data_IF_815875423013
#
_entry.id   IF_815875423013
#
_cell.length_a   1.000
_cell.length_b   1.000
_cell.length_c   1.000
_cell.angle_alpha   90.00
_cell.angle_beta   90.00
_cell.angle_gamma   90.00
#
_symmetry.space_group_name_H-M   'P 1'
#
loop_
_entity.id
_entity.type
_entity.pdbx_description
1 polymer ?
#
# COMPACT_ATOMS: atom_id res chain seq x y z
N UNK A 1 -3.39 -21.07 -2.85
CA UNK A 1 -2.17 -22.20 -2.50
C UNK A 1 -1.87 -23.00 -3.65
N UNK A 2 -0.37 -23.16 -3.46
CA UNK A 2 -0.09 -23.70 -4.15
C UNK A 2 0.42 -25.25 -3.70
N UNK A 3 0.66 -26.31 -4.83
CA UNK A 3 0.46 -27.91 -4.36
C UNK A 3 1.45 -27.72 -3.55
N UNK A 4 2.92 -27.15 -3.43
CA UNK A 4 3.55 -26.88 -1.92
C UNK A 4 3.37 -26.76 -1.02
N UNK A 5 2.68 -26.08 -0.73
CA UNK A 5 1.88 -25.10 0.87
C UNK A 5 0.79 -26.14 0.82
N UNK A 6 -0.35 -27.33 0.08
CA UNK A 6 -0.94 -28.32 0.47
C UNK A 6 -0.11 -29.66 1.01
N UNK A 7 1.13 -29.83 0.93
CA UNK A 7 1.66 -30.58 0.98
C UNK A 7 2.69 -30.41 2.34
N UNK A 8 3.23 -29.27 2.77
CA UNK A 8 3.60 -28.72 3.93
C UNK A 8 2.61 -28.17 5.01
N UNK A 9 1.30 -28.22 4.51
CA UNK A 9 -0.07 -28.29 5.77
C UNK A 9 -0.23 -29.78 5.98
N UNK A 10 -0.08 -30.95 4.81
CA UNK A 10 -0.46 -32.03 5.15
C UNK A 10 0.60 -32.81 6.13
N UNK A 11 1.90 -32.15 5.94
CA UNK A 11 3.03 -32.65 6.79
C UNK A 11 3.35 -31.92 8.08
N UNK A 12 2.51 -31.07 8.49
CA UNK A 12 2.33 -30.40 9.65
C UNK A 12 1.23 -31.53 10.63
N UNK A 13 0.17 -31.40 9.60
CA UNK A 13 -1.04 -32.42 10.38
C UNK A 13 -0.32 -33.80 10.97
N UNK A 14 0.40 -33.98 9.86
CA UNK A 14 1.12 -35.74 10.30
C UNK A 14 1.91 -36.09 11.33
N UNK A 15 2.58 -34.59 11.92
CA UNK A 15 3.65 -34.41 12.80
C UNK A 15 2.51 -34.08 14.14
N UNK A 16 1.60 -33.96 14.06
CA UNK A 16 0.64 -34.12 15.33
C UNK A 16 0.65 -32.64 15.99
N UNK A 17 0.86 -31.57 15.04
CA UNK A 17 1.10 -30.12 15.73
C UNK A 17 -0.27 -29.34 15.86
N UNK A 18 -0.57 -28.66 17.04
CA UNK A 18 -1.54 -28.22 17.30
C UNK A 18 -1.99 -27.09 16.35
N UNK A 19 -3.81 -27.76 16.39
CA UNK A 19 -4.40 -27.16 15.27
C UNK A 19 -4.47 -25.67 14.99
N UNK A 20 -4.10 -24.98 15.87
CA UNK A 20 -4.49 -23.34 16.29
C UNK A 20 -3.40 -22.97 15.63
N UNK A 21 -2.25 -23.48 16.00
CA UNK A 21 -0.81 -23.06 15.49
C UNK A 21 -0.76 -23.50 13.66
N UNK A 22 -1.35 -24.13 13.13
CA UNK A 22 -1.56 -24.39 12.05
C UNK A 22 -2.56 -23.44 11.37
N UNK A 23 -3.37 -23.15 11.66
CA UNK A 23 -4.52 -22.02 11.36
C UNK A 23 -3.58 -20.79 10.95
N UNK A 24 -2.83 -20.39 12.29
CA UNK A 24 -2.24 -19.21 12.57
C UNK A 24 -1.42 -19.20 11.48
N UNK A 25 -0.45 -20.48 11.30
CA UNK A 25 0.97 -20.18 10.25
C UNK A 25 0.54 -19.96 8.87
N UNK A 26 -0.90 -20.75 8.35
CA UNK A 26 -1.53 -20.35 7.23
C UNK A 26 -2.10 -19.09 7.07
N UNK A 27 -2.97 -18.45 8.34
CA UNK A 27 -3.10 -17.20 7.83
C UNK A 27 -1.99 -16.35 7.96
N UNK A 28 -0.67 -16.39 8.42
CA UNK A 28 0.13 -15.16 8.64
C UNK A 28 1.23 -15.78 7.17
N UNK A 29 1.23 -16.81 6.99
CA UNK A 29 1.99 -17.40 5.05
C UNK A 29 0.98 -16.88 4.51
N UNK A 30 -0.62 -17.16 4.44
CA UNK A 30 -1.14 -16.07 3.40
C UNK A 30 -0.54 -14.73 2.86
N UNK A 31 -0.39 -13.64 4.81
CA UNK A 31 -0.39 -12.54 4.28
C UNK A 31 1.15 -12.11 3.25
N UNK A 32 2.48 -13.49 3.91
CA UNK A 32 3.63 -12.70 2.62
C UNK A 32 3.76 -13.67 1.48
N UNK A 33 2.36 -14.14 1.01
CA UNK A 33 1.83 -14.98 -0.27
C UNK A 33 1.57 -13.42 -1.28
N UNK A 34 0.09 -12.88 -0.13
CA UNK A 34 0.06 -11.43 -1.04
C UNK A 34 0.95 -10.57 -1.29
N UNK A 35 1.83 -10.50 -1.50
CA UNK A 35 3.11 -9.48 -1.16
C UNK A 35 4.53 -9.91 -2.16
N UNK A 36 3.94 -11.49 -3.13
CA UNK A 36 6.01 -11.71 -3.68
C UNK A 36 6.65 -10.62 -4.54
N UNK A 37 7.78 -10.26 -4.12
CA UNK A 37 8.25 -9.64 -4.72
C UNK A 37 9.07 -10.37 -6.01
N UNK A 38 8.83 -9.63 -6.74
CA UNK A 38 8.91 -10.16 -8.55
C UNK A 38 10.23 -9.53 -8.98
N UNK A 39 11.16 -10.89 -8.63
CA UNK A 39 12.69 -10.62 -9.27
C UNK A 39 12.43 -10.27 -10.56
N UNK A 40 12.13 -8.94 -11.08
CA UNK A 40 13.49 -8.18 -12.17
C UNK A 40 12.67 -6.70 -12.45
N UNK A 41 13.71 -5.57 -11.82
CA UNK A 41 14.10 -4.49 -12.74
C UNK A 41 14.48 -3.67 -12.06
N UNK A 42 16.18 -3.50 -11.74
CA UNK A 42 16.29 -2.75 -10.72
C UNK A 42 16.56 -1.20 -11.30
N UNK A 43 16.33 -0.41 -10.64
CA UNK A 43 15.86 0.95 -11.23
C UNK A 43 16.72 1.75 -9.94
N UNK A 44 17.74 2.66 -10.13
CA UNK A 44 18.62 3.14 -9.00
C UNK A 44 17.20 4.02 -8.80
N UNK A 45 17.24 4.25 -7.01
CA UNK A 45 16.88 5.33 -6.51
C UNK A 45 18.29 6.05 -6.36
N UNK A 46 18.24 7.06 -7.42
CA UNK A 46 18.96 7.88 -7.30
C UNK A 46 18.79 9.19 -6.35
N UNK A 47 19.29 9.63 -5.03
CA UNK A 47 18.83 10.85 -5.14
C UNK A 47 18.41 11.93 -5.94
N UNK A 48 17.34 12.77 -5.68
CA UNK A 48 16.67 13.58 -6.62
C UNK A 48 18.01 14.90 -6.31
N UNK A 49 18.67 14.69 -6.15
CA UNK A 49 19.76 16.13 -5.66
C UNK A 49 21.21 16.01 -5.18
N UNK A 50 21.57 14.32 -5.09
CA UNK A 50 23.21 14.25 -4.95
C UNK A 50 23.26 12.19 -5.14
N UNK A 51 23.53 12.13 -5.97
CA UNK A 51 23.79 11.32 -6.85
C UNK A 51 24.96 10.68 -5.96
N UNK A 52 25.78 11.14 -5.36
CA UNK A 52 26.78 10.44 -4.62
C UNK A 52 26.99 10.99 -2.87
N UNK A 53 27.12 10.41 -1.84
CA UNK A 53 27.29 10.63 -0.71
C UNK A 53 28.15 12.03 -0.61
N UNK A 54 28.01 12.92 0.61
CA UNK A 54 28.92 14.09 0.44
C UNK A 54 30.49 13.34 1.13
N UNK A 55 31.52 14.07 0.68
CA UNK A 55 32.75 13.36 1.53
C UNK A 55 33.02 13.74 2.60
N UNK A 56 32.56 14.68 3.34
CA UNK A 56 32.21 14.73 4.80
C UNK A 56 31.28 13.81 5.21
N UNK A 57 30.82 12.78 5.51
CA UNK A 57 29.94 12.04 6.02
C UNK A 57 30.84 10.67 5.80
N UNK A 58 31.95 10.72 4.98
CA UNK A 58 32.94 9.38 5.38
C UNK A 58 33.58 9.62 6.64
N UNK A 59 33.03 9.59 7.57
CA UNK A 59 33.50 9.26 8.71
C UNK A 59 34.12 7.79 9.33
N UNK A 60 35.11 8.03 9.77
CA UNK A 60 35.87 7.04 10.26
C UNK A 60 34.73 5.77 11.43
N UNK A 61 34.29 5.32 11.22
CA UNK A 61 33.21 4.80 12.24
C UNK A 61 31.96 4.89 12.16
N UNK A 62 31.30 5.38 10.89
CA UNK A 62 29.70 5.33 10.66
C UNK A 62 29.37 4.20 9.89
N UNK A 63 28.63 3.99 11.15
CA UNK A 63 27.71 2.47 11.42
C UNK A 63 26.80 2.28 10.36
N UNK A 64 26.21 3.68 9.57
CA UNK A 64 25.72 3.70 8.58
C UNK A 64 26.44 3.06 6.78
N UNK A 65 27.56 3.67 6.96
CA UNK A 65 28.22 3.69 5.49
C UNK A 65 28.55 2.11 5.51
N UNK A 66 29.02 1.54 7.32
CA UNK A 66 29.53 -0.05 6.91
C UNK A 66 28.16 -0.97 6.94
N UNK A 67 27.07 -0.68 7.27
CA UNK A 67 25.95 -1.39 6.27
C UNK A 67 25.54 -2.23 5.05
N UNK A 68 25.14 -2.75 5.63
CA UNK A 68 24.82 -3.69 3.95
C UNK A 68 24.20 -2.79 3.07
N UNK A 69 22.77 -2.63 3.47
CA UNK A 69 21.75 -1.21 2.83
C UNK A 69 22.74 -0.51 2.21
N UNK A 70 24.09 -0.04 3.03
CA UNK A 70 24.95 1.42 2.28
C UNK A 70 25.18 1.08 1.22
N UNK A 71 26.23 -0.76 1.54
CA UNK A 71 27.26 -1.24 0.26
C UNK A 71 26.28 -1.79 -0.83
N UNK A 72 25.02 -2.02 -0.62
CA UNK A 72 24.22 -2.69 -1.57
C UNK A 72 23.74 -1.54 -2.68
N UNK A 73 23.04 -0.67 -1.81
CA UNK A 73 22.79 1.06 -3.02
C UNK A 73 23.75 1.36 -3.45
N UNK A 74 24.78 1.40 -2.81
CA UNK A 74 26.24 2.05 -3.76
C UNK A 74 27.07 1.59 -4.58
N UNK A 75 27.02 0.12 -4.51
CA UNK A 75 27.77 -0.52 -5.77
C UNK A 75 26.85 -1.33 -6.62
N UNK A 76 25.74 -0.27 -6.54
CA UNK A 76 24.85 -0.78 -7.99
C UNK A 76 25.09 -0.27 -9.33
N UNK A 77 26.26 0.47 -9.58
CA UNK A 77 26.82 0.67 -11.26
C UNK A 77 27.73 -0.54 -11.66
N UNK A 78 27.82 -1.48 -10.60
CA UNK A 78 28.87 -2.99 -11.14
C UNK A 78 28.39 -4.14 -10.10
N UNK A 79 27.44 -4.50 -10.66
CA UNK A 79 27.42 -5.71 -10.02
C UNK A 79 27.39 -6.73 -10.74
N UNK A 80 28.41 -8.00 -10.43
CA UNK A 80 28.41 -9.66 -10.92
C UNK A 80 27.66 -10.35 -10.50
N UNK A 81 27.04 -11.27 -11.13
CA UNK A 81 25.98 -12.29 -10.48
C UNK A 81 26.40 -13.42 -9.32
N UNK A 82 27.69 -13.43 -9.31
CA UNK A 82 27.97 -14.17 -7.97
C UNK A 82 28.06 -13.98 -6.64
N UNK A 83 28.19 -12.47 -6.57
CA UNK A 83 27.91 -11.95 -5.31
C UNK A 83 26.69 -11.82 -4.68
N UNK A 84 25.74 -11.62 -5.73
CA UNK A 84 24.69 -11.45 -5.49
C UNK A 84 23.55 -12.94 -4.92
N UNK A 85 24.07 -14.39 -5.05
CA UNK A 85 23.82 -15.11 -4.54
C UNK A 85 23.88 -15.56 -2.98
N UNK A 86 25.14 -14.89 -2.69
CA UNK A 86 26.12 -15.00 -1.41
C UNK A 86 25.28 -14.41 -0.11
N UNK A 87 24.55 -13.05 -1.49
CA UNK A 87 24.10 -12.00 -0.54
C UNK A 87 22.50 -12.67 -0.32
N UNK A 88 22.11 -12.77 -0.76
CA UNK A 88 20.56 -13.16 -0.69
C UNK A 88 20.42 -14.42 -0.04
N UNK A 89 21.54 -15.32 -0.16
CA UNK A 89 21.68 -16.64 1.57
C UNK A 89 21.53 -16.11 2.29
N UNK A 90 22.38 -14.66 2.38
CA UNK A 90 23.10 -14.31 4.18
C UNK A 90 21.64 -13.73 5.06
N UNK A 91 20.96 -13.22 3.65
CA UNK A 91 20.66 -11.93 4.56
C UNK A 91 18.76 -11.93 4.11
N UNK A 92 18.69 -12.83 2.88
CA UNK A 92 16.81 -12.72 2.79
C UNK A 92 17.28 -12.22 1.29
N UNK A 93 16.12 -12.75 0.00
CA UNK A 93 16.12 -11.74 -1.03
C UNK A 93 15.08 -10.34 -0.21
N UNK A 94 14.13 -10.72 0.14
CA UNK A 94 13.44 -9.40 0.56
C UNK A 94 14.40 -8.06 1.05
N UNK A 95 15.51 -8.37 1.40
CA UNK A 95 16.55 -7.36 1.92
C UNK A 95 16.82 -6.33 0.64
N UNK A 96 17.44 -7.42 -0.34
CA UNK A 96 18.25 -7.45 -1.53
C UNK A 96 17.22 -6.24 -3.08
N UNK A 97 16.01 -6.34 -2.71
CA UNK A 97 14.72 -6.04 -3.48
C UNK A 97 14.20 -4.97 -3.55
N UNK A 98 14.64 -3.59 -4.08
CA UNK A 98 13.92 -2.37 -4.11
C UNK A 98 12.55 -2.69 -3.92
N UNK A 99 11.93 -1.59 -2.73
CA UNK A 99 10.59 -1.86 -2.84
C UNK A 99 9.36 -1.36 -4.43
N UNK A 100 10.16 -0.59 -4.97
CA UNK A 100 9.26 -0.25 -6.41
C UNK A 100 9.28 -2.05 -7.31
N UNK A 101 9.50 -2.82 -6.67
CA UNK A 101 9.74 -4.45 -7.88
C UNK A 101 8.42 -5.10 -6.75
N UNK A 102 8.17 -4.69 -5.67
CA UNK A 102 7.20 -4.89 -5.22
C UNK A 102 5.33 -5.09 -5.71
N UNK A 103 5.13 -6.63 -5.75
CA UNK A 103 4.05 -6.41 -6.82
C UNK A 103 3.00 -7.58 -5.92
N UNK A 104 1.47 -7.18 -5.49
CA UNK A 104 0.61 -7.34 -4.86
C UNK A 104 0.08 -8.42 -5.59
N UNK A 105 -0.28 -9.87 -5.50
CA UNK A 105 -1.03 -10.88 -5.99
C UNK A 105 -1.98 -10.95 -5.24
N UNK A 106 -3.51 -10.80 -5.67
CA UNK A 106 -4.37 -10.72 -4.84
C UNK A 106 -5.51 -10.98 -5.54
N UNK A 107 -6.03 -12.22 -5.74
CA UNK A 107 -7.12 -13.01 -6.71
C UNK A 107 -8.35 -11.66 -6.80
N UNK A 108 -8.33 -11.38 -6.17
CA UNK A 108 -9.85 -10.70 -5.92
C UNK A 108 -9.74 -9.27 -6.51
N UNK A 109 -8.70 -9.04 -6.60
CA UNK A 109 -8.48 -7.44 -7.95
C UNK A 109 -8.53 -7.32 -8.87
N UNK A 110 -8.28 -9.15 -9.61
CA UNK A 110 -8.79 -9.24 -10.82
C UNK A 110 -9.97 -9.32 -11.52
N UNK A 111 -11.29 -9.39 -10.40
CA UNK A 111 -12.17 -9.61 -10.16
C UNK A 111 -13.28 -7.70 -10.57
N UNK A 112 -12.17 -6.75 -9.67
CA UNK A 112 -12.23 -5.59 -9.94
C UNK A 112 -12.77 -4.86 -11.46
N UNK A 113 -13.52 -4.01 -11.28
CA UNK A 113 -14.16 -3.12 -12.36
C UNK A 113 -14.02 -2.03 -12.29
N UNK A 114 -14.12 -1.07 -12.89
CA UNK A 114 -14.10 0.62 -12.90
C UNK A 114 -15.35 0.71 -12.13
N UNK A 115 -16.49 0.49 -12.91
CA UNK A 115 -18.10 0.88 -12.71
C UNK A 115 -18.33 -0.18 -11.89
N UNK A 116 -19.09 0.23 -10.63
CA UNK A 116 -19.49 1.26 -10.34
C UNK A 116 -18.34 2.05 -9.55
N UNK A 117 -17.63 2.01 -9.30
CA UNK A 117 -16.41 2.68 -8.42
C UNK A 117 -15.61 3.94 -8.71
N UNK A 118 -15.69 4.06 -10.35
CA UNK A 118 -14.89 5.28 -10.85
C UNK A 118 -15.79 5.81 -12.26
N UNK A 119 -15.94 6.86 -12.21
CA UNK A 119 -16.06 7.91 -13.39
C UNK A 119 -14.89 8.43 -14.13
N UNK A 120 -13.54 8.15 -13.28
CA UNK A 120 -12.39 9.20 -13.80
C UNK A 120 -11.60 8.67 -15.30
N UNK A 121 -11.84 6.93 -14.95
CA UNK A 121 -10.92 6.15 -15.59
C UNK A 121 -12.39 5.34 -15.98
N UNK A 122 -12.22 4.19 -17.54
CA UNK A 122 -12.69 3.56 -17.77
C UNK A 122 -11.99 2.13 -17.96
N UNK A 123 -10.57 2.33 -17.80
CA UNK A 123 -9.25 1.44 -17.81
C UNK A 123 -9.18 0.59 -16.72
N UNK A 124 -9.75 -0.71 -16.56
CA UNK A 124 -9.59 -1.27 -15.24
C UNK A 124 -8.40 -1.97 -14.75
N UNK A 125 -7.11 -1.95 -15.59
CA UNK A 125 -5.92 -2.25 -15.24
C UNK A 125 -5.20 -0.94 -14.67
N UNK A 126 -5.56 0.17 -15.06
CA UNK A 126 -5.15 0.74 -14.43
C UNK A 126 -5.67 1.23 -12.68
N UNK A 127 -7.17 0.64 -12.71
CA UNK A 127 -7.73 0.94 -11.48
C UNK A 127 -7.36 -0.29 -10.26
N UNK A 128 -6.81 -1.61 -10.92
CA UNK A 128 -6.17 -2.40 -10.59
C UNK A 128 -5.05 -2.38 -9.66
N UNK A 129 -4.15 -1.38 -10.30
CA UNK A 129 -2.51 -1.27 -10.18
C UNK A 129 -2.89 -0.16 -9.23
N UNK A 130 -3.50 1.06 -9.42
CA UNK A 130 -3.97 1.70 -7.94
C UNK A 130 -4.37 1.23 -6.53
N UNK A 131 -5.27 0.36 -6.86
CA UNK A 131 -5.46 -0.64 -5.60
C UNK A 131 -4.44 -1.05 -5.21
N UNK A 132 -3.43 -2.32 -5.88
CA UNK A 132 -2.12 -2.77 -5.73
C UNK A 132 -1.19 -1.67 -5.10
N UNK A 133 -1.02 -0.53 -5.74
CA UNK A 133 -0.41 0.55 -4.92
C UNK A 133 -0.78 0.90 -3.91
N UNK A 134 -2.04 1.12 -3.80
CA UNK A 134 -2.57 1.40 -1.95
C UNK A 134 -1.71 0.31 -0.90
N UNK A 135 -2.31 -0.65 -1.33
CA UNK A 135 -2.30 -1.79 -0.11
C UNK A 135 -0.46 -2.26 -0.24
N UNK A 136 0.33 -2.18 -1.43
CA UNK A 136 1.76 -1.66 -1.29
C UNK A 136 1.85 -1.06 -0.17
N UNK A 137 1.85 0.43 -0.22
CA UNK A 137 2.23 1.78 -0.29
C UNK A 137 2.11 2.12 0.58
N UNK A 138 0.80 2.68 0.96
CA UNK A 138 0.42 3.82 2.39
C UNK A 138 -0.37 2.75 2.91
N UNK A 139 -0.55 1.42 2.74
CA UNK A 139 -1.86 1.23 3.72
C UNK A 139 -0.37 0.69 4.66
N UNK A 140 0.28 -0.29 4.86
CA UNK A 140 1.16 -0.52 6.01
C UNK A 140 1.42 0.59 7.02
N UNK A 141 1.89 1.47 6.49
CA UNK A 141 1.87 3.07 7.49
C UNK A 141 0.51 3.43 7.92
N UNK A 142 -0.79 3.74 7.30
CA UNK A 142 -2.01 3.83 8.02
C UNK A 142 -2.79 2.59 6.79
N UNK A 143 -2.99 1.90 8.19
CA UNK A 143 -4.47 1.24 7.46
C UNK A 143 -5.58 1.84 7.84
N UNK A 144 -6.18 2.15 7.03
CA UNK A 144 -7.67 3.18 7.12
C UNK A 144 -8.57 2.00 6.93
N UNK A 145 -8.20 1.16 5.62
CA UNK A 145 -9.45 0.05 5.70
C UNK A 145 -8.94 -1.40 5.84
N UNK A 146 -9.51 -1.72 5.76
CA UNK A 146 -9.02 -3.79 6.21
C UNK A 146 -9.49 -4.16 4.81
N UNK A 147 -8.31 -5.03 4.72
CA UNK A 147 -7.89 -5.15 3.40
C UNK A 147 -8.78 -6.27 2.39
N UNK A 148 -9.16 -7.50 3.00
CA UNK A 148 -10.31 -8.37 2.89
C UNK A 148 -11.27 -8.08 2.67
N UNK A 149 -12.12 -7.01 3.96
CA UNK A 149 -13.48 -6.78 3.78
C UNK A 149 -13.40 -5.61 3.03
N UNK A 150 -12.69 -5.11 2.41
CA UNK A 150 -12.35 -3.76 1.25
C UNK A 150 -12.84 -4.51 0.03
N UNK A 151 -12.02 -5.39 -0.37
CA UNK A 151 -11.65 -6.35 -1.22
C UNK A 151 -12.60 -7.11 -1.89
N UNK A 152 -13.32 -7.72 -1.22
CA UNK A 152 -14.22 -8.76 -1.19
C UNK A 152 -15.67 -7.83 -1.48
N UNK A 153 -16.18 -6.99 -0.56
CA UNK A 153 -17.35 -6.02 -1.21
C UNK A 153 -16.75 -5.29 -2.37
N UNK A 154 -15.68 -4.83 -2.50
CA UNK A 154 -15.82 -4.31 -3.87
C UNK A 154 -15.96 -5.30 -5.03
N UNK A 155 -14.95 -6.49 -4.96
CA UNK A 155 -15.30 -7.62 -5.39
C UNK A 155 -16.62 -8.02 -5.92
N UNK A 156 -17.58 -8.00 -4.88
CA UNK A 156 -19.05 -7.92 -4.90
C UNK A 156 -19.76 -6.90 -5.29
N UNK A 157 -19.67 -6.00 -5.65
CA UNK A 157 -20.19 -4.43 -6.29
C UNK A 157 -20.49 -3.77 -4.74
N UNK A 158 -20.38 -4.56 -3.51
CA UNK A 158 -21.43 -3.91 -2.23
C UNK A 158 -20.85 -2.35 -1.40
N UNK A 159 -21.50 -2.15 -1.23
CA UNK A 159 -20.92 -0.50 -0.49
C UNK A 159 -21.24 -0.51 0.78
N UNK A 160 -20.77 -1.46 1.42
CA UNK A 160 -20.88 -1.78 3.06
C UNK A 160 -20.05 -1.11 3.69
N UNK A 161 -18.19 -1.69 2.97
CA UNK A 161 -17.05 -1.40 3.60
C UNK A 161 -15.82 -1.06 2.33
N UNK A 162 -16.44 -0.79 1.20
CA UNK A 162 -16.07 0.00 0.40
C UNK A 162 -16.96 1.37 -0.27
N UNK A 163 -16.44 2.42 -0.62
CA UNK A 163 -17.20 3.31 -1.77
C UNK A 163 -16.25 3.95 -2.55
N UNK A 164 -16.80 4.05 -3.52
CA UNK A 164 -16.47 4.87 -4.78
C UNK A 164 -15.57 5.57 -4.49
N UNK A 165 -15.42 6.32 -3.87
CA UNK A 165 -15.01 7.46 -2.85
C UNK A 165 -13.69 7.25 -2.49
N UNK A 166 -13.11 6.07 -1.35
CA UNK A 166 -12.33 5.44 -1.02
C UNK A 166 -11.59 5.04 -1.97
N UNK A 167 -11.62 4.81 -2.97
CA UNK A 167 -10.46 4.60 -4.31
C UNK A 167 -10.02 5.76 -5.08
N UNK A 168 -10.06 6.73 -4.95
CA UNK A 168 -9.95 8.17 -5.77
C UNK A 168 -8.64 9.21 -5.12
N UNK A 169 -8.33 8.20 -4.13
CA UNK A 169 -6.63 8.91 -3.33
C UNK A 169 -5.74 8.61 -3.33
N UNK A 170 -5.20 7.27 -3.91
CA UNK A 170 -4.46 6.68 -3.87
C UNK A 170 -3.03 7.12 -5.03
N UNK A 171 -1.63 7.32 -4.38
CA UNK A 171 -0.85 7.66 -5.00
C UNK A 171 -0.34 7.25 -5.93
N UNK A 172 -0.21 8.20 -6.97
CA UNK A 172 0.08 8.30 -8.39
C UNK A 172 1.33 8.36 -8.57
N UNK A 173 2.23 7.78 -9.34
CA UNK A 173 3.85 8.17 -9.20
C UNK A 173 4.61 9.22 -10.02
N UNK A 174 3.47 9.73 -10.55
CA UNK A 174 3.85 11.62 -11.31
C UNK A 174 3.22 12.46 -9.84
N UNK A 175 3.72 12.37 -9.16
CA UNK A 175 3.56 13.18 -8.01
C UNK A 175 3.88 15.33 -8.38
N UNK A 176 5.01 15.21 -9.24
CA UNK A 176 5.32 16.45 -9.72
C UNK A 176 4.12 17.03 -10.79
N UNK A 177 3.26 16.36 -11.02
CA UNK A 177 1.84 16.88 -11.76
C UNK A 177 0.86 16.79 -11.13
N UNK A 178 0.63 16.93 -9.42
CA UNK A 178 -0.57 17.23 -8.83
C UNK A 178 -1.47 17.97 -9.23
N UNK A 179 -0.97 19.42 -9.65
CA UNK A 179 -1.69 20.43 -10.00
C UNK A 179 -1.86 20.40 -11.53
N UNK A 180 -1.81 19.46 -12.45
CA UNK A 180 -2.19 19.72 -13.38
C UNK A 180 -2.99 18.93 -13.70
N UNK A 181 -4.35 20.15 -14.17
CA UNK A 181 -5.44 19.30 -14.96
C UNK A 181 -5.50 18.19 -15.38
N UNK A 182 -4.82 18.04 -16.38
CA UNK A 182 -4.87 17.17 -17.26
C UNK A 182 -4.19 15.84 -16.26
N UNK A 183 -3.82 15.54 -15.12
CA UNK A 183 -3.13 15.16 -14.59
C UNK A 183 -3.89 13.66 -14.21
N UNK A 184 -4.03 12.08 -14.01
CA UNK A 184 -4.64 11.82 -13.46
C UNK A 184 -5.06 11.65 -12.30
N UNK A 185 -3.98 12.20 -11.22
CA UNK A 185 -4.53 12.16 -9.88
C UNK A 185 -5.05 13.72 -9.30
N UNK A 186 -4.71 14.64 -10.43
CA UNK A 186 -6.12 15.79 -10.09
C UNK A 186 -7.84 15.63 -10.77
N UNK A 187 -7.69 14.59 -11.33
CA UNK A 187 -8.84 13.91 -11.56
C UNK A 187 -9.72 13.58 -10.78
N UNK A 188 -8.32 12.59 -10.47
CA UNK A 188 -9.02 11.59 -8.62
C UNK A 188 -9.41 12.84 -7.86
N UNK A 189 -8.40 13.58 -7.28
CA UNK A 189 -9.16 14.27 -6.27
C UNK A 189 -10.02 15.00 -6.59
N UNK A 190 -10.40 16.07 -7.52
CA UNK A 190 -11.57 16.63 -8.15
C UNK A 190 -12.69 15.84 -7.70
N UNK A 191 -12.93 14.66 -8.58
CA UNK A 191 -13.85 13.39 -8.10
C UNK A 191 -14.12 13.52 -7.13
N UNK A 192 -12.86 12.47 -6.26
CA UNK A 192 -13.31 12.70 -5.01
C UNK A 192 -13.44 13.83 -3.97
N UNK A 193 -13.40 14.79 -3.99
CA UNK A 193 -13.89 16.20 -3.54
C UNK A 193 -15.06 16.43 -3.86
N UNK A 194 -15.96 15.93 -5.07
CA UNK A 194 -17.17 16.52 -5.65
C UNK A 194 -18.11 15.05 -5.20
N UNK A 195 -17.85 14.04 -4.75
CA UNK A 195 -18.12 12.86 -3.98
C UNK A 195 -18.37 12.57 -2.60
N UNK A 196 -17.24 13.29 -1.79
CA UNK A 196 -17.19 13.97 -0.90
C UNK A 196 -18.45 14.92 -0.44
N UNK A 197 -18.65 15.89 -1.08
CA UNK A 197 -19.70 16.90 -1.24
C UNK A 197 -21.12 16.28 -1.42
N UNK A 198 -21.55 15.17 -1.98
CA UNK A 198 -22.44 14.66 -2.11
C UNK A 198 -22.49 13.69 -0.90
N UNK A 199 -21.78 13.03 -0.27
CA UNK A 199 -22.06 12.07 0.73
C UNK A 199 -22.18 13.07 2.03
N UNK A 200 -21.74 13.65 2.36
CA UNK A 200 -22.07 15.09 3.42
C UNK A 200 -23.66 15.46 3.25
N UNK A 201 -24.02 15.36 1.69
CA UNK A 201 -25.85 15.61 2.27
C UNK A 201 -26.59 13.67 2.80
N UNK A 202 -25.94 13.09 2.32
CA UNK A 202 -26.40 11.59 2.79
C UNK A 202 -26.10 11.24 4.54
N UNK A 203 -26.45 10.09 5.07
CA UNK A 203 -26.47 9.33 6.16
C UNK A 203 -25.16 9.35 6.41
N UNK A 204 -24.37 9.66 7.55
CA UNK A 204 -23.03 9.68 7.83
C UNK A 204 -22.80 7.81 8.12
N UNK A 205 -22.17 7.50 7.78
CA UNK A 205 -21.18 6.23 8.02
C UNK A 205 -19.93 5.67 7.66
N UNK A 206 -19.48 4.72 8.49
CA UNK A 206 -17.81 4.43 8.47
C UNK A 206 -16.93 4.90 7.39
N UNK A 207 -17.37 4.21 6.19
CA UNK A 207 -17.36 4.42 4.87
C UNK A 207 -16.88 5.77 5.21
N UNK A 208 -17.78 6.67 5.38
CA UNK A 208 -17.74 8.13 4.85
C UNK A 208 -16.15 8.85 5.86
N UNK A 209 -16.36 8.39 7.09
CA UNK A 209 -15.16 8.69 8.46
C UNK A 209 -13.26 7.84 7.60
N UNK A 210 -13.71 6.57 6.75
CA UNK A 210 -12.63 6.43 6.37
C UNK A 210 -12.27 6.94 4.92
N UNK A 211 -13.05 7.46 4.13
CA UNK A 211 -12.57 8.52 3.03
C UNK A 211 -12.12 9.93 3.59
N UNK A 212 -12.62 10.83 5.17
CA UNK A 212 -11.84 11.60 4.87
C UNK A 212 -10.75 11.17 5.88
N UNK A 213 -9.99 10.40 6.31
CA UNK A 213 -8.48 10.08 6.79
C UNK A 213 -7.84 10.11 5.70
N UNK A 214 -8.71 9.13 4.59
CA UNK A 214 -7.98 9.34 2.83
C UNK A 214 -7.03 9.90 2.68
N UNK A 215 -8.50 10.84 2.20
CA UNK A 215 -8.42 12.58 2.15
C UNK A 215 -6.90 12.96 2.49
N UNK A 216 -7.31 13.22 3.67
CA UNK A 216 -6.57 13.57 4.96
C UNK A 216 -4.81 13.52 4.69
N UNK A 217 -4.94 11.68 4.41
CA UNK A 217 -3.20 11.36 4.31
C UNK A 217 -2.93 11.50 3.11
N UNK A 218 -3.48 11.35 2.24
CA UNK A 218 -3.66 12.08 0.49
C UNK A 218 -2.82 13.55 0.31
N UNK A 219 -3.79 14.19 1.59
CA UNK A 219 -3.29 16.41 1.55
C UNK A 219 -1.96 16.30 2.08
N UNK A 220 -2.02 15.05 2.64
CA UNK A 220 0.23 15.46 3.79
C UNK A 220 0.54 14.84 2.81
N UNK A 221 0.41 14.30 1.89
CA UNK A 221 1.50 13.84 1.05
C UNK A 221 1.62 14.62 0.13
N UNK A 222 0.30 15.64 -0.22
CA UNK A 222 1.13 16.36 -1.04
C UNK A 222 1.40 17.95 -0.32
N UNK A 223 1.71 17.83 0.91
CA UNK A 223 1.84 19.03 1.58
C UNK A 223 1.40 19.89 1.55
N UNK A 224 -0.06 19.93 1.79
CA UNK A 224 -1.17 20.39 1.52
C UNK A 224 -1.74 20.74 3.31
N UNK A 225 -1.01 20.85 4.04
CA UNK A 225 -1.54 20.89 5.53
C UNK A 225 -2.86 21.17 6.16
N UNK A 226 -3.24 22.41 6.23
CA UNK A 226 -4.41 23.46 5.69
C UNK A 226 -5.58 22.34 5.61
N UNK A 227 -5.73 21.49 4.24
CA UNK A 227 -6.64 20.82 3.88
C UNK A 227 -6.73 19.21 4.30
N UNK A 228 -5.58 18.49 5.02
CA UNK A 228 -5.27 17.65 5.77
C UNK A 228 -6.16 17.48 6.90
N UNK A 229 -5.49 18.80 7.62
CA UNK A 229 -6.02 19.18 8.73
C UNK A 229 -7.60 19.51 8.91
N UNK A 230 -8.48 20.31 8.14
CA UNK A 230 -9.75 20.00 8.03
C UNK A 230 -10.40 18.76 7.70
N UNK A 231 -9.74 17.84 6.71
CA UNK A 231 -10.40 16.35 6.34
C UNK A 231 -10.47 15.60 7.72
N UNK A 232 -9.17 15.74 9.02
CA UNK A 232 -8.76 15.32 9.86
C UNK A 232 -9.90 15.32 10.87
N UNK A 233 -10.20 16.84 11.00
CA UNK A 233 -11.07 17.54 12.35
C UNK A 233 -12.86 16.79 11.64
N UNK A 234 -12.71 16.83 10.06
CA UNK A 234 -14.41 16.05 10.25
C UNK A 234 -14.20 14.78 10.17
N UNK A 235 -13.58 13.89 9.96
CA UNK A 235 -13.16 12.55 10.60
C UNK A 235 -13.77 12.65 11.83
N UNK A 236 -13.15 13.41 12.86
CA UNK A 236 -13.48 13.81 14.34
C UNK A 236 -14.45 13.72 15.08
N UNK A 237 -15.31 14.62 14.15
CA UNK A 237 -16.06 14.95 14.28
C UNK A 237 -17.28 13.93 14.17
N UNK A 238 -17.23 13.72 12.94
CA UNK A 238 -17.98 12.16 12.54
C UNK A 238 -17.92 11.07 13.10
N UNK A 239 -16.34 11.31 13.69
CA UNK A 239 -16.69 9.52 14.79
C UNK A 239 -17.36 9.87 16.24
N UNK A 240 -17.26 11.33 16.59
CA UNK A 240 -17.73 11.53 17.45
C UNK A 240 -19.32 11.25 17.69
N UNK A 241 -20.09 11.88 16.72
CA UNK A 241 -21.46 11.58 15.95
C UNK A 241 -21.70 10.37 15.63
N UNK A 242 -20.93 9.25 15.32
CA UNK A 242 -21.18 7.94 15.31
C UNK A 242 -20.90 7.14 16.75
N UNK A 243 -20.34 7.73 17.37
CA UNK A 243 -20.50 7.46 19.17
C UNK A 243 -19.49 6.52 19.20
N UNK A 244 -18.30 6.30 18.33
CA UNK A 244 -16.99 5.93 18.21
C UNK A 244 -16.09 5.78 19.14
N UNK A 245 -15.97 6.50 19.79
CA UNK A 245 -15.00 6.90 21.35
C UNK A 245 -15.81 7.06 22.85
N UNK A 246 -16.78 6.49 22.14
CA UNK A 246 -17.26 6.11 23.57
C UNK A 246 -17.24 4.92 24.43
N UNK A 247 -16.48 4.90 25.90
CA UNK A 247 -16.16 3.54 26.25
C UNK A 247 -16.90 2.71 26.98
N UNK A 248 -18.29 2.88 26.30
CA UNK A 248 -19.51 2.16 27.49
C UNK A 248 -19.99 1.25 26.37
N UNK A 249 -19.40 0.04 26.19
CA UNK A 249 -20.20 -0.70 25.04
C UNK A 249 -19.83 -2.03 26.00
#
# INVERSE_FOLDING_TARGET
>A
MTEQDAAEVFRLLKAGTDIDSIVKHVRDGNLLLQLPLISETIYQNEFLYMAKMPSHLFVIDNSHISSCLYKVVSSSSAYTHAENRQLTTKYGSAYMMPYHTTKMVEPLIDKITTTPWTMVTSDNRLLRRLISLYFIGPHPCAPLVHKDLFLEDMAAGGTSFCSPLLQMCIDVPDRVKVWHPESLIYRFLAEARRLWDLELMETLRITTIQVALVLSLTYISNSLDTLSTFFLEQAITMGERLHLFDVNS
#
